data_IF_122334761649
#
_entry.id   IF_122334761649
#
_cell.length_a   1.000
_cell.length_b   1.000
_cell.length_c   1.000
_cell.angle_alpha   90.00
_cell.angle_beta   90.00
_cell.angle_gamma   90.00
#
_symmetry.space_group_name_H-M   'P 1'
#
loop_
_entity.id
_entity.type
_entity.pdbx_description
1 polymer ?
#
# COMPACT_ATOMS: atom_id res chain seq x y z
N UNK A 1 -6.55 -9.25 -24.42
CA UNK A 1 -6.73 -7.98 -25.07
C UNK A 1 -7.26 -6.78 -24.22
N UNK A 2 -6.36 -5.91 -24.71
CA UNK A 2 -6.78 -4.73 -23.02
C UNK A 2 -8.02 -4.10 -23.36
N UNK A 3 -8.60 -3.64 -22.21
CA UNK A 3 -9.99 -3.43 -21.93
C UNK A 3 -9.83 -2.01 -22.06
N UNK A 4 -10.87 -1.43 -23.21
CA UNK A 4 -10.66 0.36 -23.47
C UNK A 4 -12.24 0.53 -22.98
N UNK A 5 -12.58 1.76 -21.67
CA UNK A 5 -13.45 2.44 -21.70
C UNK A 5 -13.58 3.83 -22.44
N UNK A 6 -14.49 3.73 -23.24
CA UNK A 6 -15.10 5.15 -24.31
C UNK A 6 -16.08 5.69 -23.42
N UNK A 7 -16.01 6.99 -22.70
CA UNK A 7 -17.21 7.85 -22.24
C UNK A 7 -17.22 9.31 -22.66
N UNK A 8 -18.40 8.99 -23.30
CA UNK A 8 -18.43 10.19 -24.23
C UNK A 8 -20.13 10.06 -24.43
N UNK A 9 -20.55 11.17 -24.27
CA UNK A 9 -22.80 11.85 -24.44
C UNK A 9 -22.81 11.30 -26.64
N UNK A 10 -21.65 11.91 -27.24
CA UNK A 10 -22.04 11.64 -28.56
C UNK A 10 -22.18 10.31 -28.85
N UNK A 11 -22.96 9.86 -29.56
CA UNK A 11 -23.51 8.18 -29.84
C UNK A 11 -22.54 8.30 -30.71
N UNK A 12 -22.16 8.82 -32.10
CA UNK A 12 -21.50 8.81 -33.17
C UNK A 12 -19.95 8.86 -33.28
N UNK A 13 -19.34 9.78 -31.83
CA UNK A 13 -17.89 9.63 -31.47
C UNK A 13 -17.68 8.03 -30.94
N UNK A 14 -19.09 7.66 -29.90
CA UNK A 14 -18.30 6.35 -29.09
C UNK A 14 -18.33 5.06 -30.26
N UNK A 15 -19.59 5.44 -31.57
CA UNK A 15 -19.16 4.10 -32.24
C UNK A 15 -18.04 4.07 -33.26
N UNK A 16 -17.36 5.25 -33.63
CA UNK A 16 -16.29 5.58 -34.28
C UNK A 16 -15.38 4.78 -33.55
N UNK A 17 -15.33 5.52 -32.23
CA UNK A 17 -14.23 5.52 -31.59
C UNK A 17 -14.03 3.72 -31.14
N UNK A 18 -15.11 3.10 -31.09
CA UNK A 18 -15.02 1.62 -30.82
C UNK A 18 -14.51 0.95 -31.50
N UNK A 19 -15.21 0.88 -32.92
CA UNK A 19 -14.72 0.40 -33.92
C UNK A 19 -13.57 0.67 -34.29
N UNK A 20 -12.63 1.43 -34.71
CA UNK A 20 -10.96 1.98 -34.90
C UNK A 20 -10.27 0.55 -33.89
N UNK A 21 -10.86 1.12 -32.44
CA UNK A 21 -10.23 0.56 -31.40
C UNK A 21 -9.94 -1.31 -31.20
N UNK A 22 -11.09 -1.79 -31.61
CA UNK A 22 -11.88 -2.57 -32.09
C UNK A 22 -11.03 -3.56 -33.23
N UNK A 23 -10.99 -2.60 -34.25
CA UNK A 23 -10.16 -3.28 -35.45
C UNK A 23 -9.03 -3.53 -35.23
N UNK A 24 -8.15 -2.47 -34.19
CA UNK A 24 -6.46 -2.61 -33.60
C UNK A 24 -6.69 -3.82 -32.18
N UNK A 25 -7.71 -4.63 -31.98
CA UNK A 25 -8.28 -6.05 -31.38
C UNK A 25 -7.99 -5.67 -30.01
N UNK A 26 -8.46 -4.15 -29.75
CA UNK A 26 -8.77 -4.21 -28.42
C UNK A 26 -10.18 -4.69 -27.52
N UNK A 27 -10.75 -5.06 -26.36
CA UNK A 27 -11.93 -5.05 -25.87
C UNK A 27 -12.22 -3.92 -25.24
N UNK A 28 -13.75 -3.04 -26.36
CA UNK A 28 -14.12 -1.99 -26.08
C UNK A 28 -15.26 -1.71 -25.27
N UNK A 29 -15.59 -1.42 -24.19
CA UNK A 29 -16.36 -0.67 -23.29
C UNK A 29 -17.21 0.55 -23.55
N UNK A 30 -18.37 0.85 -23.60
CA UNK A 30 -19.03 1.97 -23.80
C UNK A 30 -19.97 2.93 -22.58
N UNK A 31 -19.57 3.88 -22.56
CA UNK A 31 -20.36 4.83 -21.18
C UNK A 31 -20.72 6.01 -21.64
N UNK A 32 -22.09 6.80 -21.71
CA UNK A 32 -22.46 7.34 -22.34
C UNK A 32 -22.45 8.59 -21.19
N UNK A 33 -22.58 8.56 -20.09
CA UNK A 33 -22.35 9.68 -18.97
C UNK A 33 -21.43 8.97 -17.64
N UNK A 34 -21.27 10.00 -17.09
CA UNK A 34 -20.37 9.76 -15.75
C UNK A 34 -20.84 8.50 -14.81
N UNK A 35 -22.73 7.99 -14.81
CA UNK A 35 -22.61 7.23 -14.40
C UNK A 35 -22.65 5.82 -14.52
N UNK A 36 -22.91 5.54 -15.95
CA UNK A 36 -22.74 4.50 -16.52
C UNK A 36 -20.74 4.43 -16.58
N UNK A 37 -20.23 5.41 -16.68
CA UNK A 37 -18.38 5.35 -16.48
C UNK A 37 -18.04 4.65 -15.06
N UNK A 38 -18.73 5.30 -13.95
CA UNK A 38 -18.47 4.74 -12.78
C UNK A 38 -18.86 3.26 -12.46
N UNK A 39 -19.91 2.71 -13.09
CA UNK A 39 -20.70 1.30 -12.87
C UNK A 39 -19.67 0.40 -13.94
N UNK A 40 -19.02 0.68 -14.70
CA UNK A 40 -17.96 0.07 -15.73
C UNK A 40 -17.19 0.03 -15.35
N UNK A 41 -16.55 0.87 -14.45
CA UNK A 41 -15.49 1.21 -13.62
C UNK A 41 -15.03 0.14 -12.44
N UNK A 42 -16.18 -0.13 -11.49
CA UNK A 42 -16.61 -1.01 -10.31
C UNK A 42 -16.89 -2.14 -10.86
N UNK A 43 -17.52 -2.68 -12.04
CA UNK A 43 -17.97 -3.76 -12.69
C UNK A 43 -16.24 -4.03 -12.76
N UNK A 44 -15.31 -3.56 -13.20
CA UNK A 44 -13.33 -4.37 -13.40
C UNK A 44 -12.81 -2.98 -14.13
N UNK A 45 -11.68 -3.08 -13.87
CA UNK A 45 -10.39 -1.75 -14.15
C UNK A 45 -10.18 -2.01 -15.67
N UNK A 46 -10.75 -1.12 -16.16
CA UNK A 46 -10.46 -0.83 -17.50
C UNK A 46 -8.72 -0.59 -17.70
N UNK A 47 -7.95 -1.29 -18.47
CA UNK A 47 -6.68 -1.26 -19.28
C UNK A 47 -6.34 0.35 -19.92
N UNK A 48 -7.64 1.05 -19.65
CA UNK A 48 -7.47 2.62 -20.46
C UNK A 48 -8.95 3.16 -20.49
N UNK A 49 -8.80 4.35 -20.18
CA UNK A 49 -10.54 5.29 -20.01
C UNK A 49 -10.06 6.22 -20.93
N UNK A 50 -10.55 6.61 -22.23
CA UNK A 50 -11.25 7.92 -23.16
C UNK A 50 -12.24 8.21 -22.24
N UNK A 51 -12.04 9.89 -21.79
CA UNK A 51 -12.79 10.32 -20.91
C UNK A 51 -13.58 11.76 -21.90
N UNK A 52 -14.46 11.85 -22.25
CA UNK A 52 -14.84 13.18 -22.60
C UNK A 52 -15.03 14.54 -21.54
N UNK A 53 -14.64 15.60 -21.81
CA UNK A 53 -14.88 16.99 -20.92
C UNK A 53 -16.29 16.96 -20.63
N UNK A 54 -16.95 17.22 -21.37
CA UNK A 54 -18.37 17.79 -21.94
C UNK A 54 -19.16 16.91 -21.64
N UNK A 55 -20.13 16.63 -20.39
CA UNK A 55 -21.42 15.41 -20.32
C UNK A 55 -22.42 16.08 -19.42
N UNK A 56 -23.52 15.72 -20.23
CA UNK A 56 -24.43 16.16 -19.23
C UNK A 56 -24.85 16.16 -17.93
N UNK A 57 -24.65 15.11 -17.80
CA UNK A 57 -24.88 14.71 -15.70
C UNK A 57 -23.83 14.89 -14.76
N UNK A 58 -22.18 14.65 -15.25
CA UNK A 58 -21.28 15.11 -14.40
C UNK A 58 -19.99 15.51 -15.40
N UNK A 59 -19.42 16.49 -15.67
CA UNK A 59 -17.96 16.67 -16.43
C UNK A 59 -16.91 16.12 -16.16
N UNK A 60 -15.85 15.51 -17.81
CA UNK A 60 -15.34 14.59 -16.99
C UNK A 60 -13.90 14.96 -16.39
N UNK A 61 -14.04 16.20 -16.00
CA UNK A 61 -12.83 16.62 -15.01
C UNK A 61 -13.33 16.38 -13.60
N UNK A 62 -14.26 16.33 -13.31
CA UNK A 62 -15.04 16.35 -11.85
C UNK A 62 -15.13 15.00 -11.82
N UNK A 63 -15.78 13.81 -12.60
CA UNK A 63 -15.49 12.24 -12.67
C UNK A 63 -13.97 12.29 -12.51
N UNK A 64 -12.78 12.71 -13.27
CA UNK A 64 -11.07 12.21 -12.96
C UNK A 64 -11.26 12.88 -11.53
N UNK A 65 -11.87 13.75 -11.08
CA UNK A 65 -11.16 14.46 -9.25
C UNK A 65 -11.86 12.93 -8.11
N UNK A 66 -12.80 12.80 -8.45
CA UNK A 66 -13.50 12.04 -7.66
C UNK A 66 -12.78 10.24 -7.71
N UNK A 67 -12.45 9.94 -9.03
CA UNK A 67 -11.68 8.63 -9.15
C UNK A 67 -10.23 8.87 -8.31
N UNK A 68 -9.51 9.84 -8.87
CA UNK A 68 -8.68 10.44 -8.08
C UNK A 68 -8.46 10.39 -6.77
N UNK A 69 -9.63 11.11 -6.00
CA UNK A 69 -10.12 11.49 -4.40
C UNK A 69 -10.00 9.91 -4.00
N UNK A 70 -10.87 9.16 -4.23
CA UNK A 70 -11.48 7.30 -3.97
C UNK A 70 -10.30 6.55 -4.29
N UNK A 71 -9.31 7.35 -4.94
CA UNK A 71 -7.82 6.20 -5.18
C UNK A 71 -8.25 4.73 -6.13
N UNK A 72 -8.87 5.38 -7.18
CA UNK A 72 -9.44 4.61 -7.85
C UNK A 72 -9.03 4.82 -9.51
N UNK A 73 -8.06 6.04 -9.83
CA UNK A 73 -7.33 6.58 -10.73
C UNK A 73 -6.05 5.72 -11.12
N UNK A 74 -5.80 4.51 -11.14
CA UNK A 74 -4.98 3.73 -11.30
C UNK A 74 -4.86 2.88 -12.91
N UNK A 75 -5.59 3.29 -13.26
CA UNK A 75 -5.38 3.29 -14.67
C UNK A 75 -5.18 4.58 -15.70
N UNK A 76 -4.38 4.36 -17.05
CA UNK A 76 -4.59 5.64 -17.53
C UNK A 76 -6.04 5.94 -18.04
N UNK A 77 -6.01 7.70 -17.86
CA UNK A 77 -7.13 8.38 -18.32
C UNK A 77 -6.50 9.40 -19.44
N UNK A 78 -7.41 9.56 -20.50
CA UNK A 78 -6.71 10.72 -21.33
C UNK A 78 -8.20 10.98 -21.83
N UNK A 79 -8.34 12.25 -21.61
CA UNK A 79 -9.25 13.22 -21.95
C UNK A 79 -9.65 13.75 -23.19
N UNK A 80 -10.77 14.10 -23.66
CA UNK A 80 -11.19 14.13 -24.72
C UNK A 80 -12.14 15.10 -24.81
N UNK A 81 -11.69 16.24 -25.70
CA UNK A 81 -12.58 17.40 -25.75
C UNK A 81 -12.79 18.38 -27.09
N UNK A 82 -13.95 18.82 -27.16
CA UNK A 82 -14.13 19.99 -28.30
C UNK A 82 -13.62 21.06 -28.59
N UNK A 83 -13.48 21.61 -27.11
CA UNK A 83 -13.51 22.89 -26.68
C UNK A 83 -12.08 23.20 -25.97
N UNK A 84 -10.92 22.63 -26.58
CA UNK A 84 -9.69 22.82 -25.53
C UNK A 84 -9.59 23.94 -25.19
N UNK A 85 -9.44 24.41 -23.60
CA UNK A 85 -8.52 25.21 -23.58
C UNK A 85 -7.08 24.91 -22.86
N UNK A 86 -5.97 25.67 -22.81
CA UNK A 86 -4.63 25.31 -22.40
C UNK A 86 -5.00 25.05 -20.52
N UNK A 87 -5.89 26.00 -19.99
CA UNK A 87 -6.01 26.01 -18.75
C UNK A 87 -6.53 24.33 -18.20
N UNK A 88 -7.38 23.70 -19.32
CA UNK A 88 -8.27 22.86 -18.84
C UNK A 88 -7.39 21.61 -19.08
N UNK A 89 -6.55 21.61 -20.07
CA UNK A 89 -5.16 20.36 -20.55
C UNK A 89 -4.66 20.40 -18.95
N UNK A 90 -4.05 21.86 -18.15
CA UNK A 90 -3.18 21.97 -17.18
C UNK A 90 -3.78 21.70 -16.09
N UNK A 91 -5.34 21.56 -15.85
CA UNK A 91 -5.88 20.74 -14.56
C UNK A 91 -6.00 19.95 -15.09
N UNK A 92 -6.66 18.86 -16.24
CA UNK A 92 -6.79 17.53 -16.48
C UNK A 92 -4.83 16.91 -15.69
N UNK A 93 -4.30 16.73 -16.37
CA UNK A 93 -2.61 16.60 -16.11
C UNK A 93 -2.17 16.96 -14.79
N UNK A 94 -2.76 17.80 -13.74
CA UNK A 94 -2.25 17.91 -12.10
C UNK A 94 -3.41 17.43 -11.86
N UNK A 95 -4.54 16.64 -12.04
CA UNK A 95 -5.54 15.82 -11.40
C UNK A 95 -5.03 14.72 -11.60
N UNK A 96 -3.94 14.21 -12.73
CA UNK A 96 -3.56 12.61 -13.20
C UNK A 96 -4.08 12.03 -14.72
N UNK A 97 -4.50 12.69 -15.27
CA UNK A 97 -4.90 12.57 -16.88
C UNK A 97 -3.26 12.48 -17.35
N UNK A 98 -3.21 11.11 -18.26
CA UNK A 98 -2.03 11.06 -18.71
C UNK A 98 -1.51 11.84 -20.18
N UNK A 99 -3.10 11.85 -20.64
CA UNK A 99 -3.09 12.73 -22.07
C UNK A 99 -3.86 13.85 -22.42
N UNK A 100 -4.43 14.50 -23.41
CA UNK A 100 -5.58 15.17 -23.90
C UNK A 100 -5.39 14.97 -25.52
N UNK A 101 -6.34 14.62 -26.03
CA UNK A 101 -7.11 15.25 -27.60
C UNK A 101 -8.17 15.56 -27.83
N UNK A 102 -7.83 16.58 -28.82
CA UNK A 102 -8.88 17.81 -29.05
C UNK A 102 -9.85 16.97 -30.31
N UNK A 103 -11.02 17.31 -30.32
CA UNK A 103 -12.03 16.74 -30.97
C UNK A 103 -12.07 18.32 -31.98
N UNK A 104 -11.84 17.63 -33.50
CA UNK A 104 -12.04 16.15 -34.02
C UNK A 104 -11.07 15.12 -34.19
N UNK A 105 -11.18 14.13 -33.44
CA UNK A 105 -9.85 13.43 -33.14
C UNK A 105 -9.17 12.68 -34.05
N UNK A 106 -7.81 12.79 -34.27
CA UNK A 106 -7.09 12.03 -35.71
C UNK A 106 -7.06 11.10 -35.78
N UNK A 107 -7.34 10.15 -36.24
CA UNK A 107 -6.75 8.25 -35.94
C UNK A 107 -5.45 8.04 -35.51
N UNK A 108 -4.37 8.87 -36.10
CA UNK A 108 -2.87 8.40 -35.50
C UNK A 108 -2.62 9.15 -34.22
N UNK A 109 -3.28 10.17 -33.81
CA UNK A 109 -3.34 10.78 -32.66
C UNK A 109 -3.97 9.63 -31.37
N UNK A 110 -5.33 9.47 -31.83
CA UNK A 110 -5.87 8.45 -30.99
C UNK A 110 -5.07 6.91 -30.40
N UNK A 111 -4.66 6.36 -31.63
CA UNK A 111 -3.88 5.61 -31.66
C UNK A 111 -2.10 5.38 -30.59
N UNK A 112 -1.71 6.68 -30.90
CA UNK A 112 -0.38 6.87 -30.19
C UNK A 112 -0.64 7.31 -28.88
N UNK A 113 -1.79 7.90 -28.53
CA UNK A 113 -2.39 7.68 -27.00
C UNK A 113 -2.54 6.79 -26.36
N UNK A 114 -3.54 5.84 -27.14
CA UNK A 114 -4.21 4.50 -26.64
C UNK A 114 -2.85 3.71 -26.34
N UNK A 115 -1.84 3.67 -27.38
CA UNK A 115 -0.52 3.22 -27.16
C UNK A 115 0.14 3.47 -25.91
N UNK A 116 0.45 4.79 -25.83
CA UNK A 116 1.47 5.20 -24.65
C UNK A 116 0.05 4.81 -23.60
N UNK A 117 -1.11 5.07 -23.43
CA UNK A 117 -1.59 5.00 -21.94
C UNK A 117 -1.92 3.54 -21.81
N UNK A 118 -1.33 2.40 -22.72
CA UNK A 118 -1.77 0.77 -22.43
C UNK A 118 -0.19 0.60 -22.02
N UNK A 119 0.78 0.92 -22.54
CA UNK A 119 1.93 0.64 -22.20
C UNK A 119 2.58 1.43 -20.41
N UNK A 120 2.02 2.48 -20.03
CA UNK A 120 1.98 2.90 -18.98
C UNK A 120 0.42 2.42 -17.62
N UNK A 121 -0.53 1.79 -18.32
CA UNK A 121 -1.26 1.20 -17.46
C UNK A 121 -0.70 -0.19 -17.53
N UNK A 122 -0.01 -0.87 -18.57
CA UNK A 122 0.32 -2.36 -18.47
C UNK A 122 1.40 -2.49 -17.11
N UNK A 123 2.44 -1.40 -17.20
CA UNK A 123 3.52 -0.91 -16.26
C UNK A 123 2.56 -1.19 -14.53
N UNK A 124 1.53 -0.38 -14.69
CA UNK A 124 0.94 -0.86 -13.30
C UNK A 124 0.10 -2.38 -12.64
N UNK A 125 -0.71 -2.96 -13.72
CA UNK A 125 -1.10 -4.19 -13.98
C UNK A 125 -0.77 -5.62 -13.77
N UNK A 126 0.57 -5.38 -13.00
CA UNK A 126 0.99 -7.10 -13.26
C UNK A 126 2.18 -7.33 -12.00
N UNK A 127 2.52 -5.89 -11.28
CA UNK A 127 3.32 -6.45 -10.17
C UNK A 127 2.60 -5.32 -8.85
N UNK A 128 3.03 -5.60 -7.81
CA UNK A 128 3.29 -4.90 -6.71
C UNK A 128 3.25 -3.27 -7.07
N UNK A 129 2.55 -2.25 -5.91
CA UNK A 129 2.40 -1.15 -6.30
C UNK A 129 3.91 -0.42 -6.10
N UNK A 130 3.84 0.30 -7.13
CA UNK A 130 5.28 1.01 -7.67
C UNK A 130 5.20 2.44 -7.64
N UNK A 131 6.02 3.62 -7.71
CA UNK A 131 5.74 4.94 -7.63
C UNK A 131 5.57 5.43 -9.01
N UNK A 132 5.20 4.46 -10.07
CA UNK A 132 4.56 4.64 -11.01
C UNK A 132 2.83 5.23 -10.83
N UNK A 133 2.10 4.41 -9.85
CA UNK A 133 0.98 4.97 -9.31
C UNK A 133 0.82 6.25 -8.69
N UNK A 134 1.56 7.33 -8.27
CA UNK A 134 1.57 8.05 -7.75
C UNK A 134 1.75 9.59 -8.54
N UNK A 135 0.79 10.37 -9.48
CA UNK A 135 1.29 11.50 -10.10
C UNK A 135 1.14 12.47 -10.02
N UNK A 136 0.66 12.83 -8.74
CA UNK A 136 0.71 14.18 -8.07
C UNK A 136 2.14 14.37 -8.24
N UNK A 137 1.92 15.92 -7.74
CA UNK A 137 3.23 16.37 -7.18
C UNK A 137 3.71 16.15 -6.47
N UNK A 138 4.95 15.99 -5.58
CA UNK A 138 5.33 15.12 -4.44
C UNK A 138 6.47 14.51 -4.32
N UNK A 139 6.77 14.01 -3.09
CA UNK A 139 8.10 13.52 -2.64
C UNK A 139 8.50 12.26 -3.24
N UNK A 140 7.37 11.56 -3.58
CA UNK A 140 7.36 10.27 -4.03
C UNK A 140 7.34 10.42 -6.12
N UNK A 141 6.60 11.39 -6.71
CA UNK A 141 6.92 11.86 -7.53
C UNK A 141 8.44 11.97 -8.21
N UNK A 142 8.90 13.10 -7.56
CA UNK A 142 10.53 13.63 -7.28
C UNK A 142 11.36 12.12 -7.26
N UNK A 143 10.85 11.37 -6.03
CA UNK A 143 11.90 10.17 -5.82
C UNK A 143 12.02 9.59 -7.25
N UNK A 144 10.94 8.89 -7.87
CA UNK A 144 10.45 8.33 -9.22
C UNK A 144 11.41 8.73 -10.05
N UNK A 145 11.18 10.27 -10.53
CA UNK A 145 12.07 11.05 -11.12
C UNK A 145 13.54 10.63 -11.05
N UNK A 146 14.20 10.46 -10.15
CA UNK A 146 15.62 10.58 -9.35
C UNK A 146 15.90 8.50 -9.81
N UNK A 147 14.86 7.73 -9.36
CA UNK A 147 15.26 6.67 -9.31
C UNK A 147 15.21 6.23 -11.28
N UNK A 148 14.26 6.68 -12.00
CA UNK A 148 14.81 6.55 -12.76
C UNK A 148 16.15 7.28 -14.09
N UNK A 149 16.19 8.27 -13.65
CA UNK A 149 17.80 8.63 -14.09
C UNK A 149 18.67 7.69 -13.84
N UNK A 150 18.34 7.24 -12.69
CA UNK A 150 19.86 6.43 -12.00
C UNK A 150 19.78 4.95 -12.75
N UNK A 151 17.85 4.38 -13.25
CA UNK A 151 17.94 2.96 -13.68
C UNK A 151 18.20 3.02 -15.16
N UNK A 152 18.28 3.96 -15.51
CA UNK A 152 18.26 4.24 -17.10
C UNK A 152 19.84 4.73 -17.37
N UNK A 153 21.16 4.42 -16.67
CA UNK A 153 22.54 4.23 -16.43
C UNK A 153 23.04 3.38 -15.78
N UNK A 154 22.18 2.36 -15.39
CA UNK A 154 23.00 1.33 -14.71
C UNK A 154 21.95 0.23 -14.51
N UNK A 155 21.79 -0.93 -14.88
CA UNK A 155 20.95 -2.45 -14.16
C UNK A 155 21.13 -2.55 -13.18
N UNK A 156 22.50 -2.01 -12.48
CA UNK A 156 22.22 -2.39 -11.01
C UNK A 156 22.16 -1.02 -10.03
N UNK A 157 21.21 -1.32 -9.16
CA UNK A 157 20.77 -0.05 -8.26
C UNK A 157 20.68 -0.87 -6.73
N UNK A 158 21.48 0.32 -5.73
CA UNK A 158 21.39 0.10 -4.44
C UNK A 158 19.96 0.93 -3.73
N UNK A 159 19.46 1.02 -3.02
CA UNK A 159 18.70 1.54 -2.27
C UNK A 159 18.80 1.21 -0.90
N UNK A 160 19.79 2.66 -0.54
CA UNK A 160 20.22 2.87 1.16
C UNK A 160 18.54 3.59 2.14
N UNK A 161 18.51 2.90 2.87
CA UNK A 161 17.05 3.07 3.42
C UNK A 161 17.63 3.82 4.67
N UNK A 162 16.51 4.29 5.44
CA UNK A 162 16.41 4.67 7.01
C UNK A 162 16.00 3.13 7.14
N UNK A 163 15.38 2.44 8.79
CA UNK A 163 14.76 1.80 9.16
C UNK A 163 12.82 2.63 8.75
N UNK A 164 12.19 1.62 8.48
CA UNK A 164 10.92 2.24 7.55
C UNK A 164 10.61 2.91 6.44
N UNK A 165 11.99 2.32 5.33
CA UNK A 165 11.84 2.89 4.17
C UNK A 165 10.97 2.26 3.42
N UNK A 166 10.40 3.41 2.34
CA UNK A 166 9.93 2.12 1.58
C UNK A 166 10.08 1.83 0.14
N UNK A 167 11.43 0.57 0.28
CA UNK A 167 12.19 -0.08 -0.56
C UNK A 167 11.57 -1.26 -1.63
N UNK A 168 11.00 -1.79 -0.96
CA UNK A 168 9.91 -2.52 -2.44
C UNK A 168 9.03 -1.44 -2.94
N UNK A 169 8.11 -1.02 -2.61
CA UNK A 169 7.80 0.55 -3.46
C UNK A 169 8.60 1.17 -4.57
N UNK A 170 9.49 1.00 -3.95
CA UNK A 170 10.54 1.57 -5.01
C UNK A 170 11.14 0.84 -6.42
N UNK A 171 11.69 -0.21 -5.46
CA UNK A 171 12.38 -0.95 -6.34
C UNK A 171 11.68 -2.27 -7.62
N UNK A 172 9.63 -1.85 -6.51
CA UNK A 172 8.44 -2.40 -7.74
C UNK A 172 8.76 -1.35 -9.38
N UNK A 173 9.33 -0.24 -8.80
CA UNK A 173 9.31 0.42 -9.98
C UNK A 173 10.14 0.39 -10.87
N UNK A 174 11.37 -0.66 -10.79
CA UNK A 174 12.31 -1.16 -11.97
C UNK A 174 11.33 -2.45 -12.99
N UNK A 175 10.48 -2.90 -12.00
CA UNK A 175 9.64 -4.21 -12.63
C UNK A 175 8.61 -3.48 -13.98
N UNK A 176 9.01 -4.10 -14.96
CA UNK A 176 8.28 -4.06 -16.33
C UNK A 176 7.51 -4.77 -16.57
N UNK A 177 6.10 -4.51 -16.86
CA UNK A 177 4.71 -5.33 -17.18
C UNK A 177 5.34 -7.07 -18.07
N UNK A 178 4.06 -7.71 -17.05
CA UNK A 178 4.59 -9.70 -17.60
C UNK A 178 5.91 -9.72 -17.05
N UNK A 179 7.40 -8.86 -16.87
CA UNK A 179 8.57 -9.36 -16.56
C UNK A 179 8.59 -10.00 -14.95
N UNK A 180 9.29 -11.34 -14.83
CA UNK A 180 9.38 -12.02 -13.68
C UNK A 180 10.08 -10.96 -12.30
N UNK A 181 9.67 -11.40 -11.18
CA UNK A 181 10.14 -10.37 -10.06
C UNK A 181 10.61 -11.73 -9.52
N UNK A 182 11.83 -11.73 -9.05
CA UNK A 182 12.85 -12.40 -8.12
C UNK A 182 13.14 -12.34 -7.14
N UNK A 183 13.06 -12.89 -6.02
CA UNK A 183 13.72 -12.59 -4.66
C UNK A 183 14.88 -13.41 -4.50
N UNK A 184 16.15 -12.84 -4.39
CA UNK A 184 17.19 -13.55 -4.27
C UNK A 184 17.15 -14.37 -2.59
N UNK A 185 16.20 -13.41 -1.63
CA UNK A 185 16.57 -13.80 -0.22
C UNK A 185 15.67 -15.43 -0.11
N UNK A 186 15.21 -15.87 -0.89
CA UNK A 186 14.26 -16.93 -0.85
C UNK A 186 14.95 -17.68 -1.71
N UNK A 187 15.64 -17.89 -2.49
CA UNK A 187 16.01 -18.75 -2.35
C UNK A 187 17.96 -19.14 -2.13
N UNK A 188 17.47 -20.58 -1.40
CA UNK A 188 18.63 -21.20 -0.88
C UNK A 188 19.53 -22.21 -1.57
N UNK A 189 19.16 -22.00 -3.17
CA UNK A 189 20.39 -22.94 -4.32
C UNK A 189 21.17 -21.85 -4.70
N UNK A 190 22.53 -22.58 -4.67
CA UNK A 190 22.93 -22.28 -5.98
C UNK A 190 22.64 -21.35 -7.52
N UNK A 191 22.42 -19.99 -7.82
CA UNK A 191 22.19 -19.60 -8.45
C UNK A 191 22.88 -20.06 -10.19
N UNK A 192 22.21 -20.39 -10.68
CA UNK A 192 22.28 -21.20 -12.35
C UNK A 192 22.05 -19.89 -13.13
N UNK A 193 22.91 -19.96 -14.63
CA UNK A 193 22.66 -19.41 -15.48
C UNK A 193 21.33 -19.78 -16.32
N UNK A 194 20.50 -20.69 -16.07
CA UNK A 194 19.41 -21.25 -16.12
C UNK A 194 18.19 -20.33 -15.58
N UNK A 195 18.58 -20.21 -14.42
CA UNK A 195 17.33 -18.98 -13.71
C UNK A 195 17.39 -18.33 -13.97
N UNK A 196 18.94 -17.12 -14.20
CA UNK A 196 18.75 -15.98 -14.65
C UNK A 196 18.23 -15.99 -16.36
N UNK A 197 18.69 -17.01 -16.92
CA UNK A 197 17.60 -16.91 -18.01
C UNK A 197 16.07 -16.68 -18.33
N UNK A 198 15.39 -17.60 -17.62
CA UNK A 198 14.14 -17.53 -17.08
C UNK A 198 13.84 -16.10 -16.69
N UNK A 199 14.52 -15.37 -15.87
CA UNK A 199 14.42 -14.31 -15.08
C UNK A 199 14.52 -13.08 -16.04
N UNK A 200 15.25 -13.58 -17.89
CA UNK A 200 15.40 -12.53 -18.55
C UNK A 200 14.20 -11.59 -18.36
N UNK A 201 14.83 -10.23 -18.71
CA UNK A 201 13.92 -8.93 -19.06
C UNK A 201 13.48 -8.42 -17.97
N UNK A 202 13.51 -9.41 -16.63
CA UNK A 202 12.95 -9.29 -15.35
C UNK A 202 13.62 -8.30 -14.21
N UNK A 203 13.42 -8.29 -12.59
CA UNK A 203 14.00 -8.09 -11.29
C UNK A 203 14.61 -9.03 -10.60
N UNK A 204 15.86 -8.92 -10.21
CA UNK A 204 16.05 -9.17 -9.34
C UNK A 204 15.87 -8.31 -8.05
N UNK A 205 15.55 -8.87 -6.78
CA UNK A 205 15.25 -8.16 -5.80
C UNK A 205 15.80 -8.77 -4.64
N UNK A 206 16.21 -7.46 -3.73
CA UNK A 206 16.74 -8.14 -2.37
C UNK A 206 17.06 -6.88 -1.81
N UNK A 207 16.01 -7.41 -0.71
CA UNK A 207 15.16 -6.44 0.59
C UNK A 207 16.05 -5.79 1.49
N UNK A 208 17.11 -6.95 2.04
CA UNK A 208 18.00 -6.38 2.93
C UNK A 208 19.98 -7.17 3.16
N UNK A 209 20.75 -6.41 2.83
CA UNK A 209 21.96 -7.40 2.10
C UNK A 209 22.27 -7.71 3.44
N UNK A 210 22.44 -6.97 4.75
CA UNK A 210 22.65 -8.19 5.97
C UNK A 210 21.94 -8.84 6.06
N UNK A 211 21.01 -9.47 5.81
CA UNK A 211 20.01 -10.98 6.38
C UNK A 211 20.16 -12.13 5.13
N UNK A 212 21.64 -11.31 4.03
CA UNK A 212 21.95 -12.69 2.82
C UNK A 212 22.64 -13.77 3.60
N UNK A 213 22.26 -14.87 3.39
CA UNK A 213 23.48 -16.04 4.25
C UNK A 213 24.82 -15.66 3.17
N UNK A 214 25.62 -16.54 3.39
CA UNK A 214 26.90 -16.49 2.63
C UNK A 214 26.89 -17.02 1.24
N UNK A 215 26.21 -17.69 0.86
CA UNK A 215 25.82 -18.13 -0.61
C UNK A 215 24.62 -17.38 -1.48
N UNK A 216 23.71 -16.87 -0.79
CA UNK A 216 22.59 -15.80 -1.38
C UNK A 216 24.12 -14.18 -1.72
N UNK A 217 24.74 -14.12 -0.84
CA UNK A 217 25.36 -13.47 -1.17
C UNK A 217 26.42 -13.31 -2.58
N UNK A 218 27.17 -14.53 -2.32
CA UNK A 218 27.52 -14.77 -4.20
C UNK A 218 26.92 -15.17 -5.02
N UNK A 219 25.31 -15.20 -4.75
CA UNK A 219 24.62 -15.71 -5.68
C UNK A 219 24.11 -14.39 -5.77
N UNK A 220 23.95 -12.91 -5.42
CA UNK A 220 23.57 -11.99 -5.93
C UNK A 220 25.25 -11.31 -6.63
N UNK A 221 26.05 -11.25 -6.55
CA UNK A 221 27.38 -10.81 -7.02
C UNK A 221 27.77 -11.66 -8.40
N UNK A 222 27.47 -12.95 -8.53
CA UNK A 222 27.14 -13.46 -9.96
C UNK A 222 26.23 -13.43 -10.76
N UNK A 223 24.80 -12.67 -10.30
CA UNK A 223 24.06 -12.38 -10.85
C UNK A 223 24.53 -10.90 -11.48
N UNK A 224 24.65 -10.21 -10.56
CA UNK A 224 25.26 -8.51 -10.95
C UNK A 224 26.38 -8.37 -12.02
N UNK A 225 27.43 -9.78 -11.99
CA UNK A 225 28.14 -9.52 -12.98
C UNK A 225 27.46 -9.96 -14.42
N UNK A 226 26.22 -10.55 -14.57
CA UNK A 226 25.55 -10.84 -16.15
C UNK A 226 24.42 -10.41 -16.17
N UNK A 227 23.92 -8.92 -15.69
CA UNK A 227 22.71 -8.29 -15.36
C UNK A 227 22.38 -8.00 -17.24
N UNK A 228 23.50 -7.42 -18.27
CA UNK A 228 23.56 -7.32 -19.37
C UNK A 228 23.27 -8.21 -20.21
N UNK A 229 23.88 -9.48 -19.95
CA UNK A 229 23.87 -10.16 -20.47
C UNK A 229 22.18 -11.06 -20.76
N UNK A 230 21.76 -10.99 -19.62
CA UNK A 230 20.29 -11.57 -19.26
C UNK A 230 19.52 -10.57 -19.55
N UNK A 231 20.09 -9.29 -20.00
CA UNK A 231 18.60 -8.12 -19.56
C UNK A 231 17.64 -7.79 -18.53
N UNK A 232 18.70 -8.49 -17.27
CA UNK A 232 18.23 -8.05 -16.00
C UNK A 232 18.46 -6.57 -15.42
N UNK A 233 17.76 -6.14 -14.43
CA UNK A 233 17.95 -5.50 -13.12
C UNK A 233 17.92 -6.27 -12.00
N UNK A 234 18.98 -5.22 -11.05
CA UNK A 234 19.38 -5.66 -9.57
C UNK A 234 19.24 -4.27 -8.88
N UNK A 235 17.90 -4.47 -7.80
CA UNK A 235 17.11 -3.57 -6.75
C UNK A 235 17.62 -4.30 -5.53
N UNK A 236 18.77 -4.15 -4.90
CA UNK A 236 19.23 -4.29 -3.88
C UNK A 236 18.93 -3.24 -2.75
N UNK A 237 18.78 -3.15 -1.32
CA UNK A 237 18.51 -2.41 -0.39
C UNK A 237 19.38 -3.28 0.70
N UNK A 238 19.48 -2.14 1.63
CA UNK A 238 20.31 -1.89 2.98
C UNK A 238 20.24 -0.88 3.95
N UNK A 239 19.95 -0.81 4.83
CA UNK A 239 20.39 -0.28 6.24
C UNK A 239 21.20 0.38 6.34
N UNK A 240 22.77 -0.81 6.29
CA UNK A 240 23.81 -0.74 6.79
C UNK A 240 24.84 -0.12 5.94
N UNK A 241 25.56 0.05 6.43
CA UNK A 241 26.80 0.68 5.46
C UNK A 241 27.96 -0.31 5.19
N UNK A 242 28.51 -0.08 4.09
CA UNK A 242 29.45 -0.78 3.56
C UNK A 242 30.63 -0.92 4.27
N UNK A 243 30.70 -0.83 5.66
CA UNK A 243 32.13 -1.02 6.92
C UNK A 243 31.43 -2.20 7.57
N UNK A 244 29.60 -1.74 7.91
CA UNK A 244 29.37 -2.81 8.73
C UNK A 244 29.24 -3.84 7.73
N UNK A 245 28.36 -4.02 6.51
CA UNK A 245 27.92 -5.19 5.54
C UNK A 245 29.58 -5.97 5.70
N UNK A 246 30.58 -5.54 5.45
CA UNK A 246 32.13 -5.72 5.77
C UNK A 246 32.39 -6.70 6.56
N UNK A 247 31.71 -5.95 8.19
CA UNK A 247 32.10 -7.18 9.06
C UNK A 247 30.78 -8.13 9.25
N UNK A 248 29.83 -8.24 8.27
CA UNK A 248 29.25 -9.18 8.06
C UNK A 248 29.20 -10.71 7.22
N UNK A 249 30.67 -10.25 6.82
CA UNK A 249 31.78 -10.51 5.51
C UNK A 249 31.44 -10.86 4.07
N UNK A 250 30.72 -9.58 3.80
CA UNK A 250 30.56 -9.62 2.74
C UNK A 250 32.69 -8.63 1.84
N UNK A 251 32.27 -9.35 0.74
CA UNK A 251 33.56 -9.49 0.02
C UNK A 251 33.54 -7.73 -0.48
N UNK A 252 34.75 -7.31 -0.29
CA UNK A 252 35.10 -5.73 -0.35
C UNK A 252 34.70 -5.38 -2.18
N UNK A 253 35.18 -5.72 -2.91
CA UNK A 253 35.46 -5.93 -3.96
C UNK A 253 33.50 -6.08 -4.48
N UNK A 254 33.18 -6.37 -4.34
CA UNK A 254 31.15 -6.59 -4.57
C UNK A 254 31.07 -5.54 -4.00
N UNK A 255 31.13 -5.21 -2.52
CA UNK A 255 30.74 -4.00 -2.37
C UNK A 255 30.69 -2.57 -2.56
N UNK A 256 31.84 -2.56 -3.03
CA UNK A 256 32.69 -1.29 -4.15
C UNK A 256 31.71 -1.20 -5.16
N UNK A 257 31.16 -2.42 -6.04
CA UNK A 257 30.33 -2.11 -7.04
C UNK A 257 28.29 -2.49 -6.90
N UNK A 258 28.68 -2.59 -5.51
CA UNK A 258 27.00 -2.53 -5.29
C UNK A 258 26.82 -0.88 -4.89
N UNK A 259 27.71 -0.50 -4.13
CA UNK A 259 27.65 0.85 -3.66
C UNK A 259 28.08 1.98 -4.79
N UNK A 260 28.61 1.32 -6.12
CA UNK A 260 28.84 2.57 -7.01
C UNK A 260 27.66 3.30 -7.28
N UNK A 261 26.18 2.58 -7.48
CA UNK A 261 25.10 3.16 -8.03
C UNK A 261 24.06 2.98 -6.84
N UNK A 262 24.08 4.07 -5.88
CA UNK A 262 23.03 4.40 -4.89
C UNK A 262 21.81 5.64 -5.34
N UNK A 263 21.16 5.42 -4.18
CA UNK A 263 19.73 6.25 -4.36
C UNK A 263 19.06 6.11 -2.67
N UNK A 264 18.97 7.00 -2.32
CA UNK A 264 18.21 7.46 -0.61
C UNK A 264 16.42 7.16 -0.98
N UNK A 265 16.69 6.02 -0.08
CA UNK A 265 14.96 5.75 -0.40
C UNK A 265 14.81 6.64 1.65
N UNK A 266 13.28 7.33 1.33
CA UNK A 266 13.07 7.69 2.37
C UNK A 266 12.19 7.05 3.24
N UNK A 267 12.05 6.61 4.74
CA UNK A 267 10.87 6.17 5.55
C UNK A 267 9.36 6.95 5.72
N UNK A 268 8.98 5.96 6.08
CA UNK A 268 7.37 6.51 6.01
C UNK A 268 7.32 7.62 6.68
N UNK A 269 7.98 7.66 8.08
CA UNK A 269 8.03 8.49 9.09
C UNK A 269 8.23 9.81 8.25
N UNK A 270 9.20 9.91 7.49
CA UNK A 270 9.52 11.67 6.52
C UNK A 270 8.43 11.83 5.40
N UNK A 271 7.55 10.67 5.32
CA UNK A 271 6.67 10.64 4.10
C UNK A 271 5.30 10.91 4.99
N UNK A 272 5.27 11.19 6.03
CA UNK A 272 3.56 10.76 6.56
C UNK A 272 2.39 11.53 6.00
N UNK A 273 2.73 12.72 5.24
CA UNK A 273 1.51 13.20 4.39
C UNK A 273 1.12 11.93 3.02
N UNK A 274 2.12 11.00 2.52
CA UNK A 274 2.01 10.83 1.39
C UNK A 274 1.29 8.86 1.99
N UNK A 275 1.28 8.66 3.19
CA UNK A 275 0.62 7.23 3.78
C UNK A 275 -0.57 6.96 3.39
N UNK A 276 -1.46 8.63 3.68
CA UNK A 276 -2.78 8.09 3.27
C UNK A 276 -3.12 7.56 1.57
N UNK A 277 -2.60 8.01 0.87
CA UNK A 277 -2.23 7.89 -0.66
C UNK A 277 -1.93 6.43 -1.23
N UNK A 278 -0.69 6.19 -0.41
CA UNK A 278 -0.25 4.87 -0.24
C UNK A 278 -1.16 3.69 0.05
N UNK A 279 -1.86 4.01 1.43
CA UNK A 279 -2.54 3.55 1.54
C UNK A 279 -3.72 3.15 0.85
N UNK A 280 -4.33 3.93 0.14
CA UNK A 280 -5.59 3.93 -0.55
C UNK A 280 -4.70 3.18 -1.64
N UNK A 281 -4.27 3.39 -2.30
CA UNK A 281 -3.38 2.84 -3.68
C UNK A 281 -3.19 1.02 -3.23
N UNK A 282 -2.48 1.15 -2.13
CA UNK A 282 -2.65 0.02 -1.28
C UNK A 282 -3.91 -1.24 -1.39
N UNK A 283 -5.08 -0.83 -0.91
CA UNK A 283 -6.50 -0.97 -0.68
C UNK A 283 -6.91 -1.61 -2.04
N UNK A 284 -6.58 -0.31 -2.90
CA UNK A 284 -7.27 -0.32 -4.12
C UNK A 284 -6.76 -1.47 -4.92
N UNK A 285 -4.97 -2.25 -5.14
CA UNK A 285 -4.63 -3.00 -5.58
C UNK A 285 -5.03 -4.17 -4.99
N UNK A 286 -5.41 -4.06 -3.84
CA UNK A 286 -5.45 -6.04 -3.13
C UNK A 286 -7.13 -6.14 -3.41
N UNK A 287 -7.93 -5.00 -3.75
CA UNK A 287 -9.35 -5.10 -4.04
C UNK A 287 -9.28 -5.66 -5.89
N UNK A 288 -7.97 -5.08 -6.52
CA UNK A 288 -8.34 -5.81 -8.11
C UNK A 288 -7.53 -7.12 -8.42
N UNK A 289 -6.99 -7.17 -7.20
CA UNK A 289 -6.28 -9.16 -7.24
C UNK A 289 -7.28 -9.99 -6.55
N UNK A 290 -8.29 -9.36 -6.28
CA UNK A 290 -9.20 -10.42 -5.46
C UNK A 290 -8.94 -10.67 -3.93
N UNK A 291 -7.72 -10.16 -3.64
CA UNK A 291 -7.63 -10.98 -2.02
C UNK A 291 -8.54 -10.12 -1.00
N UNK A 292 -9.08 -9.22 -1.25
CA UNK A 292 -9.95 -8.38 -0.50
C UNK A 292 -11.63 -7.90 -0.98
N UNK A 293 -12.32 -7.50 -0.08
CA UNK A 293 -13.92 -7.22 -0.68
C UNK A 293 -13.46 -6.04 -0.90
N UNK A 294 -14.46 -5.30 -1.31
CA UNK A 294 -14.63 -3.95 -1.84
C UNK A 294 -14.90 -2.84 -0.44
N UNK A 295 -13.89 -2.52 -0.14
CA UNK A 295 -13.88 -1.60 1.08
C UNK A 295 -13.03 0.07 0.44
N UNK A 296 -13.50 0.99 1.76
CA UNK A 296 -12.84 2.21 1.32
C UNK A 296 -12.79 2.61 2.90
N UNK A 297 -11.46 3.22 3.25
CA UNK A 297 -11.28 4.39 4.36
C UNK A 297 -12.39 5.63 4.21
N UNK A 298 -12.37 5.79 5.54
CA UNK A 298 -12.75 6.97 5.98
C UNK A 298 -11.44 8.16 6.07
N UNK A 299 -12.04 9.47 6.40
CA UNK A 299 -10.75 10.08 6.23
C UNK A 299 -10.48 10.43 7.23
N UNK A 300 -10.84 10.03 8.39
CA UNK A 300 -10.31 9.98 10.16
C UNK A 300 -9.37 8.15 10.45
N UNK A 301 -9.96 7.18 9.70
CA UNK A 301 -8.81 6.57 9.68
C UNK A 301 -7.78 6.53 8.85
N UNK A 302 -7.76 6.96 7.71
CA UNK A 302 -6.43 7.75 6.84
C UNK A 302 -5.53 8.70 7.41
N UNK A 303 -6.45 9.43 8.52
CA UNK A 303 -5.17 10.53 9.86
C UNK A 303 -5.33 9.43 10.95
N UNK A 304 -6.21 8.53 11.59
CA UNK A 304 -4.70 7.61 12.09
C UNK A 304 -3.52 6.89 11.70
N UNK A 305 -3.74 6.48 10.34
CA UNK A 305 -2.54 6.04 9.68
C UNK A 305 -1.60 6.89 9.45
N UNK A 306 -2.02 8.31 9.10
CA UNK A 306 -0.72 9.06 9.06
C UNK A 306 -0.02 9.29 10.46
N UNK A 307 -0.61 9.65 11.19
CA UNK A 307 0.32 9.27 12.27
C UNK A 307 0.74 8.36 13.30
N UNK A 308 0.92 7.30 12.39
CA UNK A 308 0.83 6.01 13.21
C UNK A 308 3.00 6.34 12.61
N UNK A 309 3.87 5.47 13.56
CA UNK A 309 5.23 5.63 13.13
C UNK A 309 6.06 4.89 12.22
N UNK A 310 5.30 3.41 11.93
CA UNK A 310 5.54 2.61 10.91
C UNK A 310 7.02 2.02 10.62
N UNK A 311 7.48 1.76 12.33
CA UNK A 311 8.58 1.41 12.16
C UNK A 311 9.20 -0.18 11.24
N UNK A 312 8.19 -0.85 11.48
CA UNK A 312 7.86 -2.09 10.17
C UNK A 312 7.92 -1.44 8.76
N UNK A 313 7.94 -0.54 8.63
CA UNK A 313 8.10 0.43 7.27
C UNK A 313 6.45 -0.15 6.43
N UNK A 314 7.26 -0.09 4.83
CA UNK A 314 6.15 -0.62 3.93
C UNK A 314 5.51 -1.93 4.12
N UNK A 315 6.47 -2.92 4.36
CA UNK A 315 5.80 -4.05 4.98
C UNK A 315 4.64 -4.00 5.89
N UNK A 316 5.16 -3.11 7.06
CA UNK A 316 3.75 -3.28 8.32
C UNK A 316 2.68 -2.55 7.62
N UNK A 317 2.79 -1.55 6.66
CA UNK A 317 1.72 -0.44 6.29
C UNK A 317 0.90 -1.81 4.95
N UNK A 318 1.22 -2.32 4.48
CA UNK A 318 0.56 -3.44 3.76
C UNK A 318 -0.12 -4.42 4.40
N UNK A 319 0.83 -4.86 5.23
CA UNK A 319 -0.26 -5.53 6.48
C UNK A 319 -1.25 -5.55 7.03
N UNK A 320 -0.63 -4.17 7.70
CA UNK A 320 -2.17 -3.65 8.01
C UNK A 320 -3.07 -3.05 7.07
N UNK A 321 -3.23 -2.41 6.25
CA UNK A 321 -4.29 -2.27 5.06
C UNK A 321 -4.85 -3.47 5.03
N UNK A 322 -4.44 -4.28 4.75
CA UNK A 322 -4.54 -6.24 4.42
C UNK A 322 -5.76 -6.35 5.40
N UNK A 323 -5.42 -6.23 6.33
CA UNK A 323 -6.04 -7.16 8.14
C UNK A 323 -7.18 -5.63 7.94
N UNK A 324 -6.92 -4.63 8.06
CA UNK A 324 -8.08 -3.77 8.01
C UNK A 324 -9.02 -4.36 7.31
N UNK A 325 -8.79 -4.39 5.68
CA UNK A 325 -9.68 -4.29 4.78
C UNK A 325 -10.04 -6.07 5.18
N UNK A 326 -9.51 -6.97 5.47
CA UNK A 326 -10.14 -8.12 5.63
C UNK A 326 -11.11 -8.50 6.63
N UNK A 327 -10.52 -7.42 7.67
CA UNK A 327 -11.12 -7.47 9.28
C UNK A 327 -12.50 -6.50 9.40
N UNK A 328 -12.59 -5.84 8.13
CA UNK A 328 -14.17 -4.89 8.33
C UNK A 328 -15.10 -5.24 8.04
N UNK A 329 -15.80 -5.01 8.68
CA UNK A 329 -17.79 -5.75 9.01
C UNK A 329 -18.26 -4.64 7.76
N UNK A 330 -17.93 -3.66 7.84
CA UNK A 330 -18.36 -2.14 6.76
C UNK A 330 -18.20 -2.41 5.19
N UNK A 331 -18.47 -1.84 4.37
CA UNK A 331 -17.63 -1.21 3.04
C UNK A 331 -16.38 -0.06 3.34
N UNK A 332 -17.12 0.50 4.90
CA UNK A 332 -16.52 1.94 4.98
C UNK A 332 -15.05 1.17 6.39
N UNK A 333 -14.36 1.36 6.17
CA UNK A 333 -13.01 1.31 7.15
C UNK A 333 -12.85 2.39 7.95
N UNK A 334 -13.95 2.38 9.06
CA UNK A 334 -13.56 3.31 10.28
C UNK A 334 -12.56 3.97 11.10
N UNK A 335 -12.28 4.74 12.19
CA UNK A 335 -10.88 5.07 12.90
C UNK A 335 -11.33 3.98 14.12
N UNK A 336 -12.50 3.85 15.00
CA UNK A 336 -11.51 2.97 15.49
C UNK A 336 -11.39 1.47 14.88
N UNK A 337 -11.84 1.08 14.11
CA UNK A 337 -11.25 -0.23 13.80
C UNK A 337 -9.45 -0.49 13.38
N UNK A 338 -9.34 0.96 12.69
CA UNK A 338 -7.62 1.44 12.10
C UNK A 338 -6.71 1.67 13.34
N UNK A 339 -7.43 2.47 14.78
CA UNK A 339 -6.71 2.45 16.06
C UNK A 339 -6.54 1.05 16.34
N UNK A 340 -7.45 0.48 16.83
CA UNK A 340 -7.69 -0.79 17.66
C UNK A 340 -6.65 -1.56 17.21
N UNK A 341 -6.15 -1.93 15.38
CA UNK A 341 -5.05 -2.44 14.72
C UNK A 341 -3.65 -2.14 14.89
N UNK A 342 -3.93 -0.68 15.06
CA UNK A 342 -2.58 0.38 15.17
C UNK A 342 -1.98 0.15 16.64
N UNK A 343 -3.32 -0.09 17.56
CA UNK A 343 -2.30 0.03 19.03
C UNK A 343 -1.54 -0.95 18.90
N UNK A 344 -0.31 -0.52 19.78
CA UNK A 344 0.65 -1.38 20.20
C UNK A 344 -0.11 -3.13 20.66
N UNK A 345 0.70 -4.04 19.62
CA UNK A 345 0.29 -5.30 20.38
C UNK A 345 0.46 -5.30 21.84
N UNK A 346 0.08 -5.43 22.55
CA UNK A 346 0.69 -5.08 23.91
C UNK A 346 1.01 -6.35 24.28
N UNK A 347 1.94 -6.64 24.85
CA UNK A 347 2.61 -7.67 25.28
C UNK A 347 1.35 -8.35 25.76
N UNK A 348 1.02 -9.69 25.51
CA UNK A 348 -0.35 -10.67 25.85
C UNK A 348 -0.50 -10.16 27.75
N UNK A 349 -1.17 -9.74 27.51
CA UNK A 349 -1.45 -9.12 28.93
C UNK A 349 -1.31 -10.54 29.95
N UNK A 350 -0.77 -10.26 30.31
CA UNK A 350 -0.44 -11.84 31.38
C UNK A 350 -1.55 -11.75 32.79
N UNK A 351 -2.46 -10.17 32.59
CA UNK A 351 -3.19 -9.68 33.20
C UNK A 351 -4.71 -10.20 32.47
N UNK A 352 -5.07 -11.25 33.62
CA UNK A 352 -7.27 -11.60 32.74
C UNK A 352 -7.33 -10.42 32.66
N UNK A 353 -8.09 -10.51 31.61
CA UNK A 353 -9.29 -9.02 31.20
C UNK A 353 -10.00 -9.25 32.70
N UNK A 354 -9.96 -7.60 32.91
CA UNK A 354 -11.00 -7.11 33.93
C UNK A 354 -10.02 -6.82 35.16
N UNK A 355 -8.61 -6.93 35.14
CA UNK A 355 -7.93 -6.55 36.12
C UNK A 355 -7.06 -5.12 35.86
N UNK A 356 -6.68 -4.29 37.07
CA UNK A 356 -5.76 -3.05 36.53
C UNK A 356 -4.65 -4.25 36.50
N UNK A 357 -3.74 -3.46 35.77
CA UNK A 357 -2.15 -4.05 35.82
C UNK A 357 -1.59 -3.20 36.56
N UNK A 358 -1.86 -2.22 37.53
CA UNK A 358 -0.87 -1.42 38.56
C UNK A 358 -1.10 -2.52 39.33
N UNK A 359 -2.64 -3.67 39.68
CA UNK A 359 -2.26 -4.24 40.49
C UNK A 359 -1.34 -5.24 40.93
N UNK A 360 -1.33 -5.98 39.49
CA UNK A 360 -0.67 -6.88 39.36
C UNK A 360 1.53 -6.82 39.69
N UNK A 361 1.67 -5.36 39.86
CA UNK A 361 3.06 -5.14 40.18
C UNK A 361 3.15 -4.88 41.38
N UNK A 362 2.13 -4.58 42.29
CA UNK A 362 2.16 -4.60 44.23
C UNK A 362 2.75 -5.72 44.52
N UNK A 363 2.91 -5.52 45.38
CA UNK A 363 3.63 -6.68 46.61
C UNK A 363 2.36 -7.75 46.74
N UNK A 364 2.68 -8.88 46.26
CA UNK A 364 1.40 -10.19 46.69
C UNK A 364 0.36 -9.55 47.88
N UNK A 365 0.70 -9.13 48.93
CA UNK A 365 -0.62 -8.65 49.89
C UNK A 365 -1.09 -7.45 49.93
N UNK A 366 -0.20 -6.43 49.26
CA UNK A 366 -0.86 -5.34 48.20
C UNK A 366 -1.79 -5.46 47.41
N UNK A 367 -1.62 -6.69 46.44
CA UNK A 367 -2.30 -6.91 45.07
C UNK A 367 -3.63 -7.90 45.18
N UNK A 368 -3.13 -8.70 46.56
CA UNK A 368 -5.21 -8.91 47.04
C UNK A 368 -5.67 -8.35 47.82
N UNK A 369 -5.14 -7.11 48.62
CA UNK A 369 -5.95 -6.16 49.34
C UNK A 369 -6.59 -5.46 48.38
N UNK A 370 -5.96 -4.91 46.84
CA UNK A 370 -6.43 -4.18 45.93
C UNK A 370 -7.59 -5.13 45.52
N UNK A 371 -6.95 -5.91 44.69
CA UNK A 371 -8.23 -7.05 44.44
C UNK A 371 -9.28 -7.45 45.51
N UNK A 372 -9.36 -7.67 46.51
CA UNK A 372 -10.41 -7.61 47.32
C UNK A 372 -11.37 -6.42 47.80
N UNK A 373 -10.55 -5.36 47.53
CA UNK A 373 -11.86 -4.36 47.67
C UNK A 373 -12.17 -3.92 46.49
N UNK A 374 -11.78 -4.10 45.16
CA UNK A 374 -12.28 -4.14 44.07
C UNK A 374 -13.78 -5.18 44.02
N UNK A 375 -13.33 -6.29 44.38
CA UNK A 375 -14.33 -7.46 44.97
C UNK A 375 -15.84 -6.69 45.06
N UNK A 376 -15.43 -6.99 46.75
CA UNK A 376 -16.66 -6.21 47.82
C UNK A 376 -16.98 -4.91 47.19
N UNK A 377 -16.89 -4.17 46.25
CA UNK A 377 -16.99 -2.58 46.12
C UNK A 377 -17.73 -3.57 44.52
N UNK A 378 -17.72 -3.80 43.41
CA UNK A 378 -18.26 -4.15 42.57
C UNK A 378 -19.88 -4.99 43.29
N UNK A 379 -19.46 -5.88 43.90
CA UNK A 379 -20.64 -6.52 44.65
C UNK A 379 -21.61 -5.85 45.37
N UNK A 380 -21.15 -5.09 46.70
CA UNK A 380 -22.12 -3.96 47.44
C UNK A 380 -22.69 -3.16 46.17
N UNK A 381 -22.09 -3.00 45.34
CA UNK A 381 -23.14 -1.58 44.27
C UNK A 381 -24.13 -2.62 43.30
N UNK A 382 -23.57 -3.37 43.03
CA UNK A 382 -24.83 -4.69 42.31
C UNK A 382 -26.14 -5.18 43.37
N UNK A 383 -25.52 -5.47 44.45
CA UNK A 383 -26.68 -5.93 45.43
C UNK A 383 -27.96 -4.65 46.30
N UNK A 384 -27.10 -3.66 46.05
CA UNK A 384 -27.46 -2.44 46.81
C UNK A 384 -26.80 -2.17 48.22
N UNK A 385 -26.09 -3.01 48.50
CA UNK A 385 -25.81 -2.98 49.49
C UNK A 385 -26.19 -4.18 50.61
N UNK A 386 -27.01 -4.98 50.22
CA UNK A 386 -27.46 -6.07 51.29
C UNK A 386 -26.39 -7.18 51.43
N UNK A 387 -25.97 -7.48 52.95
CA UNK A 387 -24.84 -7.92 53.35
C UNK A 387 -25.33 -9.44 53.63
N UNK A 388 -27.14 -9.79 53.20
CA UNK A 388 -27.15 -11.12 53.16
C UNK A 388 -26.92 -11.83 52.02
N UNK A 389 -26.98 -11.34 50.84
CA UNK A 389 -27.19 -11.72 49.51
C UNK A 389 -25.52 -11.48 49.42
N UNK A 390 -24.46 -10.53 50.12
CA UNK A 390 -23.18 -10.53 49.24
C UNK A 390 -22.42 -12.01 50.64
N UNK A 391 -23.11 -11.94 51.63
CA UNK A 391 -21.96 -13.21 52.35
C UNK A 391 -22.75 -14.42 51.61
N UNK A 392 -23.87 -15.04 51.12
CA UNK A 392 -24.02 -16.73 49.89
C UNK A 392 -22.73 -16.20 49.14
N UNK A 393 -22.71 -15.25 48.65
CA UNK A 393 -22.35 -15.03 47.18
C UNK A 393 -20.62 -15.19 48.07
N UNK A 394 -20.50 -14.70 48.81
CA UNK A 394 -18.51 -14.57 48.99
C UNK A 394 -18.00 -15.42 50.10
N UNK A 395 -19.31 -16.61 50.18
CA UNK A 395 -19.20 -17.96 51.23
C UNK A 395 -18.69 -17.31 52.43
N UNK A 396 -18.49 -16.31 52.76
CA UNK A 396 -18.49 -15.50 53.99
C UNK A 396 -19.36 -15.46 55.35
N UNK A 397 -19.32 -16.17 56.47
CA UNK A 397 -20.07 -15.83 57.60
C UNK A 397 -20.07 -14.10 57.68
N UNK A 398 -21.29 -14.24 57.73
CA UNK A 398 -21.50 -12.40 58.22
C UNK A 398 -20.61 -11.87 59.19
N UNK A 399 -20.61 -12.43 59.96
CA UNK A 399 -19.06 -11.86 61.52
C UNK A 399 -17.86 -11.61 60.32
N UNK A 400 -17.45 -12.44 59.89
CA UNK A 400 -16.03 -12.30 59.18
C UNK A 400 -16.26 -11.77 57.66
N UNK A 401 -17.33 -11.34 57.29
CA UNK A 401 -17.85 -10.19 55.86
C UNK A 401 -17.86 -8.78 56.70
N UNK A 402 -18.27 -8.47 57.92
CA UNK A 402 -17.96 -6.74 58.12
C UNK A 402 -16.78 -6.89 58.50
N UNK A 403 -15.65 -7.71 59.26
CA UNK A 403 -14.94 -7.55 59.96
C UNK A 403 -13.76 -7.08 58.23
N UNK A 404 -14.08 -7.94 57.44
CA UNK A 404 -13.02 -7.80 56.23
C UNK A 404 -13.60 -6.58 55.45
N UNK A 405 -14.78 -6.00 55.58
CA UNK A 405 -15.26 -4.86 55.17
C UNK A 405 -14.92 -3.85 55.59
N UNK A 406 -14.36 -3.86 57.21
CA UNK A 406 -13.81 -2.71 57.70
C UNK A 406 -12.38 -2.36 57.43
N UNK A 407 -11.56 -3.83 57.68
CA UNK A 407 -10.37 -3.70 57.13
C UNK A 407 -9.91 -3.21 55.85
N UNK A 408 -11.02 -3.48 54.88
CA UNK A 408 -10.77 -3.07 53.35
C UNK A 408 -11.12 -1.41 53.27
N UNK A 409 -11.81 -0.67 54.79
CA UNK A 409 -12.45 0.65 54.89
C UNK A 409 -13.68 0.79 53.61
N UNK A 410 -14.14 -0.04 53.10
CA UNK A 410 -15.41 -0.25 52.61
C UNK A 410 -16.59 -0.01 54.04
N UNK A 411 -16.73 -0.09 55.04
CA UNK A 411 -17.76 0.48 56.05
C UNK A 411 -16.99 0.56 57.47
#
# INVERSE_FOLDING_TARGET
MPKILVVDDEVGIRELLSEILRDEGHDVRLAENAAEARAARDAGRPDLVLLDIWMPDTDGITLLKEWGAAGQLNMPVVMMSGHATIDTAVEATKIGALDFLEKPIGMQKLLAAVKKGLERGARNAGGGLSLGAFARPGPLRDLKRRFDQVLAKSPLLLLRAAPGGIVELVARSAQLPGKPWFDLAHDSNPLSTEVLQRASGGVLWCEELARLSRLQQKNLLFAAERLERYNLRLVAATTHSSAELQALGWDENGLLRLFETGLGVPSLAELKDEVPDIATHLLTQLMESDEVPLRRFSTAALNALRQHAWEGGYGELKAAVKSLALGSLGEEIGEDETLQLLAPAGEPSLVPAGLDPEVIELPLREAREAFERMYFEYHLAKDGGNMTRLAEKTGLERTHLYRKLKDLGLR
#
